data_IF_379933357897
#
_entry.id   IF_379933357897
#
_cell.length_a   1.000
_cell.length_b   1.000
_cell.length_c   1.000
_cell.angle_alpha   90.00
_cell.angle_beta   90.00
_cell.angle_gamma   90.00
#
_symmetry.space_group_name_H-M   'P 1'
#
loop_
_entity.id
_entity.type
_entity.pdbx_description
1 polymer ?
#
# COMPACT_ATOMS: atom_id res chain seq x y z
N UNK A 1 -5.81 -26.90 -13.98
CA UNK A 1 -5.42 -25.15 -14.08
C UNK A 1 -4.72 -24.81 -13.36
N UNK A 2 -3.34 -23.99 -13.65
CA UNK A 2 -3.03 -23.18 -13.13
C UNK A 2 -3.26 -21.97 -12.61
N UNK A 3 -4.04 -21.31 -11.84
CA UNK A 3 -4.01 -20.02 -11.34
C UNK A 3 -2.61 -19.43 -11.41
N UNK A 4 -2.29 -18.45 -12.58
CA UNK A 4 -0.95 -17.51 -12.61
C UNK A 4 -0.98 -16.34 -11.28
N UNK A 5 -0.67 -16.47 -10.35
CA UNK A 5 -0.55 -15.29 -9.48
C UNK A 5 0.29 -14.16 -9.67
N UNK A 6 -0.67 -13.43 -10.53
CA UNK A 6 -0.17 -11.87 -10.92
C UNK A 6 -0.29 -10.87 -9.53
N UNK A 7 0.60 -11.01 -8.64
CA UNK A 7 0.69 -10.20 -7.06
C UNK A 7 1.67 -8.91 -8.06
N UNK A 8 0.20 -8.37 -8.13
CA UNK A 8 1.34 -6.48 -8.27
C UNK A 8 2.07 -5.63 -7.02
N UNK A 9 3.45 -5.74 -7.20
CA UNK A 9 4.04 -5.05 -5.90
C UNK A 9 4.44 -3.77 -6.38
N UNK A 10 4.53 -2.65 -5.79
CA UNK A 10 5.29 -1.28 -5.65
C UNK A 10 6.17 -0.91 -4.39
N UNK A 11 6.99 -0.27 -5.21
CA UNK A 11 7.90 0.29 -3.77
C UNK A 11 7.05 1.33 -3.07
N UNK A 12 7.82 1.53 -2.05
CA UNK A 12 7.60 2.40 -1.25
C UNK A 12 7.32 3.96 -1.03
N UNK A 13 7.81 4.28 -2.36
CA UNK A 13 8.39 5.49 -3.24
C UNK A 13 6.51 5.93 -4.07
N UNK A 14 6.55 4.45 -4.89
CA UNK A 14 5.73 4.24 -5.92
C UNK A 14 4.22 4.87 -5.15
N UNK A 15 4.00 3.90 -4.11
CA UNK A 15 2.71 4.23 -3.05
C UNK A 15 2.90 5.58 -2.43
N UNK A 16 3.74 6.44 -2.17
CA UNK A 16 3.93 7.75 -1.30
C UNK A 16 2.93 8.47 -2.65
N UNK A 17 3.63 8.13 -3.94
CA UNK A 17 3.40 9.25 -4.73
C UNK A 17 2.06 8.93 -5.81
N UNK A 18 0.99 7.88 -5.71
CA UNK A 18 -0.15 7.17 -5.96
C UNK A 18 -1.06 7.78 -4.58
N UNK A 19 -0.73 7.93 -3.40
CA UNK A 19 -1.45 8.50 -2.37
C UNK A 19 -1.25 9.56 -1.32
N UNK A 20 -0.61 10.67 -2.77
CA UNK A 20 -0.29 11.64 -2.69
C UNK A 20 0.55 12.29 -0.96
N UNK A 21 1.43 11.21 -0.70
CA UNK A 21 1.96 11.41 1.12
C UNK A 21 3.25 11.54 0.99
N UNK A 22 4.06 11.77 2.06
CA UNK A 22 5.55 11.12 2.55
C UNK A 22 5.63 10.02 2.38
N UNK A 23 7.01 9.29 2.13
CA UNK A 23 7.12 7.95 2.41
C UNK A 23 7.17 7.44 4.15
N UNK A 24 7.49 8.41 4.96
CA UNK A 24 7.22 8.50 6.00
C UNK A 24 5.94 7.89 7.00
N UNK A 25 4.69 8.73 5.78
CA UNK A 25 3.32 8.36 6.06
C UNK A 25 2.86 7.15 5.70
N UNK A 26 3.79 6.78 4.61
CA UNK A 26 3.90 4.91 4.29
C UNK A 26 4.18 4.44 5.46
N UNK A 27 5.19 4.10 5.48
CA UNK A 27 5.75 3.35 6.39
C UNK A 27 4.53 3.66 8.11
N UNK A 28 3.89 4.94 8.49
CA UNK A 28 3.87 4.46 9.01
C UNK A 28 2.27 3.65 9.27
N UNK A 29 1.37 3.65 7.74
CA UNK A 29 0.21 2.97 7.33
C UNK A 29 0.62 1.06 7.87
N UNK A 30 2.14 1.26 7.06
CA UNK A 30 2.65 0.12 7.16
C UNK A 30 2.66 -0.75 8.85
N UNK A 31 3.36 -0.04 9.36
CA UNK A 31 3.49 0.08 10.93
C UNK A 31 2.53 0.05 11.88
N UNK A 32 0.75 0.54 11.46
CA UNK A 32 -0.46 0.64 12.09
C UNK A 32 -1.14 -0.83 11.31
N UNK A 33 -0.59 -1.48 10.51
CA UNK A 33 -1.23 -2.26 9.62
C UNK A 33 -2.37 -1.78 8.63
N UNK A 34 -2.44 -0.82 8.42
CA UNK A 34 -3.15 -0.14 6.99
C UNK A 34 -2.71 -0.45 5.84
N UNK A 35 -1.49 -0.79 5.56
CA UNK A 35 -1.32 -1.21 4.61
C UNK A 35 -0.21 -2.21 4.53
N UNK A 36 -0.66 -3.50 3.88
CA UNK A 36 -0.16 -5.23 3.34
C UNK A 36 1.50 -4.19 2.80
N UNK A 37 2.30 -4.74 3.29
CA UNK A 37 4.02 -4.60 2.38
C UNK A 37 4.34 -6.40 3.03
N UNK A 38 5.29 -6.44 1.84
CA UNK A 38 5.97 -7.62 2.14
C UNK A 38 7.45 -7.50 1.91
N UNK A 39 7.91 -8.38 2.84
CA UNK A 39 10.04 -7.69 2.85
C UNK A 39 10.89 -8.73 2.41
N UNK A 40 11.31 -8.57 1.26
CA UNK A 40 11.68 -9.11 0.16
C UNK A 40 13.33 -9.58 0.30
N UNK A 41 13.97 -8.21 0.95
CA UNK A 41 15.49 -8.31 1.90
C UNK A 41 15.43 -7.55 3.05
N UNK A 42 16.93 -7.48 3.39
CA UNK A 42 17.00 -6.56 4.64
C UNK A 42 16.57 -4.97 4.36
N UNK A 43 16.65 -4.30 3.02
CA UNK A 43 16.53 -3.09 2.64
C UNK A 43 14.96 -3.18 1.77
N UNK A 44 14.46 -3.75 1.34
CA UNK A 44 13.73 -4.16 0.16
C UNK A 44 12.53 -4.55 0.90
N UNK A 45 11.60 -3.14 0.78
CA UNK A 45 10.05 -3.63 0.97
C UNK A 45 8.92 -3.09 -0.03
N UNK A 46 7.83 -3.93 -0.10
CA UNK A 46 7.17 -3.71 -1.53
C UNK A 46 5.82 -3.12 -0.98
N UNK A 47 4.66 -2.88 -1.42
CA UNK A 47 3.49 -2.79 -0.90
C UNK A 47 2.88 -3.93 -1.75
N UNK A 48 1.69 -4.34 -1.46
CA UNK A 48 0.40 -4.82 -2.70
C UNK A 48 -0.44 -3.99 -3.25
N UNK A 49 -0.61 -4.08 -4.31
CA UNK A 49 -1.10 -2.70 -5.03
C UNK A 49 -2.78 -2.90 -4.75
N UNK A 50 -3.42 -4.37 -4.07
CA UNK A 50 -4.62 -4.32 -3.92
C UNK A 50 -4.51 -3.70 -2.43
N UNK A 51 -3.63 -3.65 -1.83
CA UNK A 51 -3.83 -3.44 -0.14
C UNK A 51 -4.08 -1.90 -0.76
N UNK A 52 -3.30 -0.95 -1.38
CA UNK A 52 -3.62 0.26 -1.31
C UNK A 52 -5.08 0.73 -1.98
N UNK A 53 -5.29 -0.01 -2.52
CA UNK A 53 -6.66 0.10 -3.03
C UNK A 53 -8.00 0.19 -2.10
N UNK A 54 -7.86 -0.93 -1.10
CA UNK A 54 -8.60 -1.42 -0.19
C UNK A 54 -8.14 -0.17 1.00
N UNK A 55 -7.39 0.34 1.36
CA UNK A 55 -6.75 1.36 2.27
C UNK A 55 -7.83 2.72 1.19
N UNK A 56 -7.78 2.77 0.03
CA UNK A 56 -8.47 4.34 -0.40
C UNK A 56 -9.96 3.76 -0.27
N UNK A 57 -10.65 2.63 -0.52
CA UNK A 57 -11.94 2.40 -0.25
C UNK A 57 -12.51 2.84 0.93
N UNK A 58 -11.77 1.96 1.82
CA UNK A 58 -12.21 2.24 3.62
C UNK A 58 -11.99 3.44 3.94
N UNK A 59 -11.68 4.47 3.33
CA UNK A 59 -11.42 5.88 3.53
C UNK A 59 -12.64 6.91 2.92
N UNK A 60 -13.70 6.89 2.36
CA UNK A 60 -14.82 7.63 1.96
C UNK A 60 -14.52 8.59 2.58
N UNK A 61 -14.73 9.85 2.22
CA UNK A 61 -14.90 11.37 2.57
C UNK A 61 -16.90 10.96 2.76
N UNK A 62 -17.32 10.80 3.78
CA UNK A 62 -18.69 10.56 4.00
C UNK A 62 -19.40 12.27 4.31
N UNK A 63 -20.59 12.66 3.06
CA UNK A 63 -20.86 13.74 3.69
C UNK A 63 -20.21 14.71 4.50
N UNK A 64 -19.22 15.57 3.90
CA UNK A 64 -18.58 16.93 4.57
C UNK A 64 -19.56 17.98 4.62
N UNK A 65 -19.82 18.04 5.86
CA UNK A 65 -20.66 19.33 5.76
C UNK A 65 -19.96 20.72 6.65
#
# INVERSE_FOLDING_TARGET
MSATITRRLVSINDAADALAVSTRTVRRYIADGQLDAVRLGRKTLRIKVDSIERFIDARPIGNWR
#
